data_IF_671955907870
#
_entry.id   IF_671955907870
#
_cell.length_a   1.000
_cell.length_b   1.000
_cell.length_c   1.000
_cell.angle_alpha   90.00
_cell.angle_beta   90.00
_cell.angle_gamma   90.00
#
_symmetry.space_group_name_H-M   'P 1'
#
loop_
_entity.id
_entity.type
_entity.pdbx_description
1 polymer ?
#
# COMPACT_ATOMS: atom_id res chain seq x y z
N UNK A 1 -48.06 -0.95 -5.27
CA UNK A 1 -47.15 -1.49 -5.04
C UNK A 1 -45.70 -1.16 -6.25
N UNK A 2 -44.74 -0.96 -5.83
CA UNK A 2 -43.64 -0.41 -6.13
C UNK A 2 -42.96 -1.70 -7.65
N UNK A 3 -42.77 -1.37 -8.43
CA UNK A 3 -41.40 -2.37 -9.12
C UNK A 3 -40.88 -3.24 -8.45
N UNK A 4 -40.38 -2.15 -7.51
CA UNK A 4 -39.02 -2.96 -6.82
C UNK A 4 -39.16 -3.80 -5.60
N UNK A 5 -40.67 -3.33 -4.98
CA UNK A 5 -41.28 -4.07 -4.07
C UNK A 5 -41.31 -5.70 -4.23
N UNK A 6 -42.19 -5.60 -5.72
CA UNK A 6 -42.62 -6.52 -6.55
C UNK A 6 -41.46 -7.90 -7.15
N UNK A 7 -40.50 -7.00 -7.38
CA UNK A 7 -39.35 -8.20 -7.88
C UNK A 7 -38.79 -8.61 -6.27
N UNK A 8 -38.28 -8.03 -5.26
CA UNK A 8 -38.44 -8.50 -3.74
C UNK A 8 -38.67 -9.13 -3.19
N UNK A 9 -40.38 -9.54 -3.23
CA UNK A 9 -41.00 -10.69 -3.03
C UNK A 9 -41.37 -11.69 -3.99
N UNK A 10 -40.90 -12.05 -5.35
CA UNK A 10 -41.04 -12.98 -6.13
C UNK A 10 -39.72 -13.82 -5.36
N UNK A 11 -38.12 -12.89 -5.75
CA UNK A 11 -36.70 -13.27 -5.43
C UNK A 11 -36.85 -13.96 -3.82
N UNK A 12 -37.66 -13.41 -3.27
CA UNK A 12 -38.01 -14.29 -1.83
C UNK A 12 -38.79 -15.64 -1.71
N UNK A 13 -39.99 -15.52 -2.74
CA UNK A 13 -40.66 -16.63 -3.01
C UNK A 13 -39.71 -17.76 -3.50
N UNK A 14 -38.85 -17.10 -4.52
CA UNK A 14 -37.85 -18.42 -5.65
C UNK A 14 -36.67 -18.59 -4.31
N UNK A 15 -36.21 -18.43 -3.32
CA UNK A 15 -35.18 -18.59 -2.48
C UNK A 15 -33.87 -17.77 -3.43
N UNK A 16 -33.97 -16.59 -3.94
CA UNK A 16 -33.14 -16.21 -4.40
C UNK A 16 -32.46 -14.88 -4.02
N UNK A 17 -32.82 -14.49 -2.68
CA UNK A 17 -31.99 -13.63 -1.62
C UNK A 17 -31.28 -14.46 -1.06
N UNK A 18 -30.33 -13.55 -0.59
CA UNK A 18 -28.95 -13.76 0.00
C UNK A 18 -29.55 -14.12 1.79
N UNK A 19 -28.61 -14.58 2.72
CA UNK A 19 -29.44 -14.81 4.17
C UNK A 19 -29.47 -13.34 4.37
N UNK A 20 -28.91 -12.23 4.35
CA UNK A 20 -29.54 -11.03 5.01
C UNK A 20 -30.30 -10.08 4.74
N UNK A 21 -30.87 -10.60 3.26
CA UNK A 21 -31.55 -9.96 2.47
C UNK A 21 -33.45 -10.87 3.18
N UNK A 22 -32.71 -11.81 3.15
CA UNK A 22 -34.08 -13.14 3.82
C UNK A 22 -34.60 -12.30 4.76
N UNK A 23 -33.49 -12.42 5.92
CA UNK A 23 -34.13 -11.89 7.27
C UNK A 23 -34.48 -10.46 7.42
N UNK A 24 -33.84 -9.32 6.56
CA UNK A 24 -34.88 -8.04 6.50
C UNK A 24 -36.04 -8.20 5.99
N UNK A 25 -36.45 -9.31 5.01
CA UNK A 25 -37.99 -9.47 4.55
C UNK A 25 -39.12 -10.15 5.45
N UNK A 26 -38.01 -11.15 6.32
CA UNK A 26 -39.04 -12.03 7.52
C UNK A 26 -39.10 -10.60 8.34
N UNK A 27 -38.52 -9.65 9.00
CA UNK A 27 -38.89 -8.60 9.91
C UNK A 27 -39.63 -7.77 9.33
N UNK A 28 -39.84 -7.10 8.34
CA UNK A 28 -40.50 -6.33 7.61
C UNK A 28 -41.82 -7.48 7.71
N UNK A 29 -42.18 -8.33 7.02
CA UNK A 29 -43.46 -9.16 7.42
C UNK A 29 -43.99 -9.41 8.77
N UNK A 30 -43.47 -9.28 9.81
CA UNK A 30 -43.62 -9.33 11.14
C UNK A 30 -43.78 -7.78 11.80
N UNK A 31 -43.52 -6.70 11.01
CA UNK A 31 -43.58 -4.97 11.63
C UNK A 31 -44.50 -4.47 10.35
N UNK A 32 -44.76 -5.15 9.02
CA UNK A 32 -45.78 -4.24 8.05
C UNK A 32 -47.02 -5.44 7.76
N UNK A 33 -48.17 -5.16 7.97
CA UNK A 33 -49.23 -6.22 7.95
C UNK A 33 -49.71 -6.23 6.35
N UNK A 34 -49.51 -4.94 5.99
CA UNK A 34 -49.51 -4.54 4.55
C UNK A 34 -48.41 -5.07 3.70
N UNK A 35 -47.16 -5.19 3.77
CA UNK A 35 -46.15 -6.12 3.03
C UNK A 35 -46.87 -8.02 3.44
N UNK A 36 -47.02 -8.02 4.69
CA UNK A 36 -47.13 -9.55 5.06
C UNK A 36 -48.62 -10.41 3.88
N UNK A 37 -49.73 -9.20 3.98
CA UNK A 37 -50.74 -9.33 3.19
C UNK A 37 -50.23 -9.38 1.57
N UNK A 38 -49.56 -8.78 0.78
CA UNK A 38 -48.74 -8.83 -0.31
C UNK A 38 -47.97 -9.95 -0.39
N UNK A 39 -47.06 -10.64 0.17
CA UNK A 39 -46.10 -11.64 0.10
C UNK A 39 -47.19 -12.91 0.46
N UNK A 40 -48.76 -12.84 1.04
CA UNK A 40 -49.13 -13.83 1.42
C UNK A 40 -50.25 -14.10 -0.29
N UNK A 41 -50.49 -13.05 -1.25
CA UNK A 41 -51.01 -12.83 -2.11
C UNK A 41 -50.42 -13.63 -2.87
N UNK A 42 -49.34 -12.77 -2.99
CA UNK A 42 -48.41 -13.27 -4.45
C UNK A 42 -48.07 -14.62 -4.18
N UNK A 43 -47.83 -15.56 -2.79
CA UNK A 43 -47.85 -16.71 -2.64
C UNK A 43 -49.15 -17.70 -2.87
N UNK A 44 -49.83 -17.09 -3.19
CA UNK A 44 -51.05 -17.80 -2.82
C UNK A 44 -51.69 -17.76 -5.21
N UNK A 45 -50.79 -16.58 -5.43
CA UNK A 45 -50.91 -16.89 -6.99
C UNK A 45 -49.82 -17.48 -7.91
N UNK A 46 -48.90 -17.94 -7.23
CA UNK A 46 -47.94 -18.50 -7.61
C UNK A 46 -48.52 -20.24 -7.04
N UNK A 47 -49.18 -20.51 -5.72
CA UNK A 47 -49.27 -22.25 -5.61
C UNK A 47 -50.97 -21.64 -7.00
N UNK A 48 -51.78 -21.17 -7.41
CA UNK A 48 -52.84 -21.18 -8.16
C UNK A 48 -52.50 -21.30 -9.44
N UNK A 49 -51.49 -20.94 -9.82
CA UNK A 49 -51.25 -20.97 -11.25
C UNK A 49 -49.74 -21.96 -11.56
N UNK A 50 -49.58 -22.76 -11.09
CA UNK A 50 -48.82 -23.68 -11.28
C UNK A 50 -49.53 -24.54 -12.38
N UNK A 51 -48.52 -24.38 -13.42
CA UNK A 51 -49.36 -25.39 -14.17
C UNK A 51 -49.37 -26.78 -14.46
N UNK A 52 -48.72 -27.22 -13.28
CA UNK A 52 -49.12 -29.09 -12.91
C UNK A 52 -50.37 -29.25 -12.55
N UNK A 53 -51.05 -28.61 -11.57
CA UNK A 53 -52.18 -28.82 -11.22
C UNK A 53 -53.89 -28.16 -11.78
N UNK A 54 -54.00 -27.60 -13.23
CA UNK A 54 -55.12 -26.83 -13.80
C UNK A 54 -55.64 -28.22 -14.03
N UNK A 55 -56.36 -28.69 -12.90
CA UNK A 55 -57.31 -30.34 -13.27
C UNK A 55 -58.39 -29.82 -13.20
N UNK A 56 -59.64 -29.20 -14.42
CA UNK A 56 -60.47 -28.48 -14.72
C UNK A 56 -61.41 -29.47 -13.81
N UNK A 57 -62.30 -29.16 -12.93
CA UNK A 57 -63.70 -29.90 -12.12
C UNK A 57 -64.02 -30.38 -13.09
N UNK A 58 -64.75 -31.62 -13.03
CA UNK A 58 -65.29 -32.07 -14.03
C UNK A 58 -66.88 -31.94 -13.90
N UNK A 59 -67.61 -30.69 -13.85
CA UNK A 59 -68.86 -30.29 -13.34
C UNK A 59 -69.01 -29.35 -13.29
N UNK A 60 -68.42 -28.59 -14.48
CA UNK A 60 -68.99 -27.29 -15.32
C UNK A 60 -69.35 -27.29 -16.70
N UNK A 61 -71.05 -26.87 -17.34
CA UNK A 61 -70.89 -26.68 -18.29
C UNK A 61 -70.05 -25.65 -19.27
N UNK A 62 -69.55 -26.45 -20.12
CA UNK A 62 -68.02 -25.71 -20.64
C UNK A 62 -67.90 -25.49 -21.73
N UNK A 63 -69.33 -25.21 -22.72
CA UNK A 63 -69.36 -24.67 -24.19
C UNK A 63 -68.36 -23.13 -24.19
N UNK A 64 -68.14 -22.63 -23.16
CA UNK A 64 -67.32 -21.26 -23.24
C UNK A 64 -65.77 -21.35 -23.26
N UNK A 65 -65.50 -22.78 -22.34
CA UNK A 65 -63.96 -23.03 -22.13
C UNK A 65 -63.75 -23.63 -23.41
N UNK A 66 -64.58 -24.62 -23.93
CA UNK A 66 -64.30 -25.25 -25.48
C UNK A 66 -63.53 -23.83 -26.42
N UNK A 67 -64.18 -23.27 -26.19
CA UNK A 67 -63.24 -22.12 -27.49
C UNK A 67 -62.28 -21.66 -26.80
N UNK A 68 -62.63 -21.09 -25.37
CA UNK A 68 -60.96 -20.44 -25.20
C UNK A 68 -60.04 -21.27 -25.12
N UNK A 69 -60.11 -22.48 -24.99
CA UNK A 69 -58.82 -23.56 -25.08
C UNK A 69 -58.43 -24.27 -26.31
N UNK A 70 -59.59 -23.90 -27.08
CA UNK A 70 -59.31 -23.47 -28.74
C UNK A 70 -58.62 -22.36 -29.17
N UNK A 71 -58.92 -21.34 -28.68
CA UNK A 71 -58.03 -19.99 -28.56
C UNK A 71 -56.75 -19.92 -28.11
N UNK A 72 -55.98 -20.56 -26.73
CA UNK A 72 -55.55 -20.68 -26.54
C UNK A 72 -54.26 -21.47 -27.10
N UNK A 73 -54.78 -22.74 -27.66
CA UNK A 73 -54.18 -23.29 -28.70
C UNK A 73 -53.83 -22.96 -30.07
N UNK A 74 -54.44 -22.25 -30.76
CA UNK A 74 -54.32 -21.76 -31.65
C UNK A 74 -52.97 -20.88 -32.05
N UNK A 75 -52.71 -21.00 -32.98
CA UNK A 75 -51.02 -21.15 -33.94
C UNK A 75 -50.74 -19.11 -33.27
N UNK A 76 -51.64 -18.61 -33.63
CA UNK A 76 -51.49 -16.82 -33.20
C UNK A 76 -51.14 -17.10 -31.94
N UNK A 77 -51.44 -17.95 -31.00
CA UNK A 77 -51.40 -17.38 -29.22
C UNK A 77 -49.86 -18.53 -29.10
N UNK A 78 -49.65 -19.91 -29.82
CA UNK A 78 -49.09 -19.88 -29.48
C UNK A 78 -47.09 -19.24 -29.99
N UNK A 79 -47.21 -18.53 -31.33
CA UNK A 79 -46.86 -17.64 -32.01
C UNK A 79 -46.06 -16.55 -30.36
N UNK A 80 -47.60 -15.99 -29.90
CA UNK A 80 -47.34 -14.81 -28.60
C UNK A 80 -46.56 -15.26 -28.21
N UNK A 81 -46.91 -16.29 -27.46
CA UNK A 81 -46.32 -17.16 -26.21
C UNK A 81 -44.81 -17.29 -26.69
N UNK A 82 -44.27 -17.29 -27.63
CA UNK A 82 -43.21 -17.62 -28.12
C UNK A 82 -42.42 -16.16 -28.12
N UNK A 83 -42.67 -15.56 -28.75
CA UNK A 83 -42.19 -13.98 -29.10
C UNK A 83 -42.60 -13.52 -27.16
N UNK A 84 -43.17 -13.52 -26.82
CA UNK A 84 -42.68 -13.25 -25.43
C UNK A 84 -41.52 -13.90 -24.39
N UNK A 85 -41.65 -14.87 -24.73
CA UNK A 85 -40.22 -15.62 -24.12
C UNK A 85 -38.84 -15.30 -24.55
N UNK A 86 -39.14 -15.23 -26.17
CA UNK A 86 -38.07 -14.04 -26.89
C UNK A 86 -37.63 -12.88 -26.36
N UNK A 87 -38.77 -12.35 -26.31
CA UNK A 87 -38.63 -10.54 -25.34
C UNK A 87 -37.87 -10.88 -24.11
N UNK A 88 -38.80 -11.77 -23.27
CA UNK A 88 -37.97 -11.82 -21.74
C UNK A 88 -36.67 -12.32 -21.89
N UNK A 89 -36.63 -13.57 -22.59
CA UNK A 89 -34.91 -13.92 -22.58
C UNK A 89 -34.10 -12.91 -22.85
N UNK A 90 -34.57 -11.85 -23.99
CA UNK A 90 -33.60 -10.65 -24.44
C UNK A 90 -33.21 -9.91 -23.16
N UNK A 91 -34.39 -9.20 -22.59
CA UNK A 91 -34.62 -8.26 -21.76
C UNK A 91 -33.45 -9.01 -20.61
N UNK A 92 -33.63 -10.46 -20.05
CA UNK A 92 -33.18 -10.71 -19.17
C UNK A 92 -31.14 -10.64 -19.26
N UNK A 93 -30.99 -11.01 -20.80
CA UNK A 93 -29.61 -10.73 -21.27
C UNK A 93 -28.92 -9.90 -21.04
N UNK A 94 -30.18 -8.77 -21.43
CA UNK A 94 -29.77 -7.25 -21.62
C UNK A 94 -29.07 -6.62 -19.85
N UNK A 95 -30.52 -7.20 -19.12
CA UNK A 95 -29.80 -6.94 -17.79
C UNK A 95 -28.73 -7.51 -16.81
N UNK A 96 -28.22 -8.67 -17.68
CA UNK A 96 -27.10 -9.39 -17.21
C UNK A 96 -25.78 -9.06 -17.87
N UNK A 97 -25.85 -8.05 -18.80
CA UNK A 97 -24.56 -7.30 -19.89
C UNK A 97 -24.79 -6.07 -18.97
N UNK A 98 -25.33 -4.77 -18.24
CA UNK A 98 -25.91 -4.03 -17.30
C UNK A 98 -24.67 -4.09 -15.71
N UNK A 99 -24.91 -5.38 -15.21
CA UNK A 99 -24.51 -5.80 -13.86
C UNK A 99 -22.82 -6.24 -14.15
N UNK A 100 -22.29 -6.62 -15.20
CA UNK A 100 -21.71 -6.49 -15.85
C UNK A 100 -20.24 -5.50 -16.28
N UNK A 101 -21.00 -4.89 -16.59
CA UNK A 101 -20.19 -3.32 -16.96
C UNK A 101 -20.06 -2.75 -15.84
N UNK A 102 -20.72 -2.60 -14.62
CA UNK A 102 -20.41 -1.55 -13.41
C UNK A 102 -19.43 -2.84 -12.33
N UNK A 103 -19.71 -3.79 -12.59
CA UNK A 103 -18.22 -4.62 -11.66
C UNK A 103 -16.58 -4.39 -12.72
N UNK A 104 -16.97 -3.76 -13.77
CA UNK A 104 -15.64 -3.32 -15.00
C UNK A 104 -15.05 -2.07 -14.54
N UNK A 105 -16.09 -1.35 -13.87
CA UNK A 105 -16.14 0.39 -13.82
C UNK A 105 -15.26 0.44 -12.38
N UNK A 106 -15.79 -0.91 -11.02
CA UNK A 106 -15.35 -0.98 -10.22
C UNK A 106 -14.07 -1.65 -9.99
N UNK A 107 -13.54 -2.59 -10.94
CA UNK A 107 -12.32 -2.66 -10.88
C UNK A 107 -10.99 -1.68 -11.60
N UNK A 108 -11.37 -0.94 -12.51
CA UNK A 108 -10.95 0.23 -12.70
C UNK A 108 -11.01 1.42 -12.23
N UNK A 109 -11.81 1.18 -11.25
CA UNK A 109 -11.52 2.75 -9.74
C UNK A 109 -10.78 1.78 -8.84
N UNK A 110 -10.87 0.55 -8.67
CA UNK A 110 -9.92 0.34 -7.63
C UNK A 110 -8.12 0.02 -7.76
N UNK A 111 -8.11 -0.54 -9.14
CA UNK A 111 -6.43 -0.03 -9.85
C UNK A 111 -6.11 1.48 -9.78
N UNK A 112 -6.97 2.86 -10.32
CA UNK A 112 -6.71 3.97 -10.14
C UNK A 112 -6.43 4.37 -8.54
N UNK A 113 -7.37 3.84 -7.78
CA UNK A 113 -6.48 4.02 -6.86
C UNK A 113 -5.51 3.51 -6.07
N UNK A 114 -5.78 2.39 -6.36
CA UNK A 114 -3.84 2.03 -5.84
C UNK A 114 -2.38 2.59 -6.96
N UNK A 115 -2.78 2.82 -8.02
CA UNK A 115 -2.11 3.44 -8.75
C UNK A 115 -2.26 5.17 -8.43
N UNK A 116 -3.10 5.48 -7.83
CA UNK A 116 -3.31 7.05 -6.83
C UNK A 116 -2.15 6.81 -5.98
N UNK A 117 -2.31 5.63 -5.34
CA UNK A 117 -2.02 5.49 -3.90
C UNK A 117 -0.17 5.47 -4.11
N UNK A 118 0.36 4.52 -5.36
CA UNK A 118 1.30 4.52 -5.47
C UNK A 118 1.84 5.61 -5.94
N UNK A 119 1.38 6.40 -6.80
CA UNK A 119 1.71 7.59 -7.49
C UNK A 119 2.20 8.96 -6.13
N UNK A 120 0.56 8.73 -5.12
CA UNK A 120 0.90 10.17 -4.05
C UNK A 120 1.45 9.39 -3.23
N UNK A 121 2.05 8.25 -2.66
CA UNK A 121 2.75 7.97 -1.99
C UNK A 121 3.90 8.60 -2.12
N UNK A 122 4.86 9.89 -1.25
CA UNK A 122 5.30 10.11 -0.56
C UNK A 122 6.92 9.76 -1.04
N UNK A 123 7.22 9.62 -1.90
CA UNK A 123 8.15 8.81 -2.61
C UNK A 123 9.52 9.27 -1.31
N UNK A 124 9.15 8.08 -0.25
CA UNK A 124 10.53 8.02 0.46
C UNK A 124 11.62 7.99 -0.15
N UNK A 125 12.33 8.53 -0.14
CA UNK A 125 13.53 8.89 -0.74
C UNK A 125 14.69 8.27 -0.75
N UNK A 126 14.79 7.07 -1.37
CA UNK A 126 15.84 5.93 -0.97
C UNK A 126 16.99 6.26 -0.40
N UNK A 127 17.21 5.43 0.86
CA UNK A 127 18.24 6.29 2.16
C UNK A 127 19.43 6.55 1.37
N UNK A 128 20.06 5.61 -0.25
CA UNK A 128 20.99 5.60 -0.64
C UNK A 128 21.49 7.30 -1.33
N UNK A 129 20.26 7.33 -1.59
CA UNK A 129 20.27 9.18 -2.40
C UNK A 129 20.27 10.56 -0.97
N UNK A 130 19.59 9.96 0.16
CA UNK A 130 19.41 10.47 0.94
C UNK A 130 21.29 10.93 1.75
N UNK A 131 21.99 9.69 2.06
CA UNK A 131 23.31 9.19 2.20
C UNK A 131 24.22 10.49 1.01
N UNK A 132 23.91 9.69 -0.30
CA UNK A 132 25.01 11.10 -1.24
C UNK A 132 24.26 12.57 -1.20
N UNK A 133 23.14 12.84 -0.90
CA UNK A 133 23.04 14.41 -0.62
C UNK A 133 23.26 15.05 0.83
N UNK A 134 23.41 14.05 1.87
CA UNK A 134 24.12 14.51 3.31
C UNK A 134 25.34 14.43 3.48
N UNK A 135 26.31 13.90 2.33
CA UNK A 135 27.85 13.39 2.38
C UNK A 135 28.21 14.43 2.05
N UNK A 136 28.63 15.42 3.08
CA UNK A 136 29.59 16.60 2.83
C UNK A 136 30.81 16.50 3.50
N UNK A 137 32.13 16.33 2.34
CA UNK A 137 33.58 15.76 2.45
C UNK A 137 34.39 17.78 2.70
N UNK A 138 33.37 18.21 2.66
CA UNK A 138 34.22 19.59 2.68
C UNK A 138 34.24 20.52 3.68
N UNK A 139 33.73 19.98 5.16
CA UNK A 139 33.26 19.98 6.31
C UNK A 139 34.84 19.39 7.06
N UNK A 140 35.60 18.49 6.42
CA UNK A 140 36.17 17.93 7.17
C UNK A 140 37.45 18.70 8.03
N UNK A 141 37.71 18.49 8.72
CA UNK A 141 39.46 18.62 9.15
C UNK A 141 40.58 18.35 8.91
N UNK A 142 41.50 19.10 8.70
CA UNK A 142 42.59 18.65 8.09
C UNK A 142 43.01 17.30 8.79
N UNK A 143 43.67 16.76 8.06
CA UNK A 143 44.50 15.72 8.68
C UNK A 143 46.19 16.52 9.27
N UNK A 144 46.28 17.61 8.80
CA UNK A 144 47.53 17.96 8.67
C UNK A 144 47.62 19.61 9.59
N UNK A 145 48.34 19.82 10.62
CA UNK A 145 48.33 21.13 11.24
C UNK A 145 49.46 21.50 10.29
N UNK A 146 49.40 23.15 10.09
CA UNK A 146 49.74 23.83 9.43
C UNK A 146 51.04 23.94 9.92
N UNK A 147 52.28 23.73 9.19
CA UNK A 147 53.52 24.21 9.98
C UNK A 147 54.30 22.28 10.42
N UNK A 148 53.86 21.25 10.45
CA UNK A 148 54.23 20.23 10.33
C UNK A 148 54.81 19.17 9.44
N UNK A 149 56.27 19.84 9.23
CA UNK A 149 56.71 18.82 7.85
C UNK A 149 57.17 17.27 7.90
N UNK A 150 57.02 16.50 9.67
CA UNK A 150 56.86 15.35 9.70
C UNK A 150 55.90 14.63 9.15
N UNK A 151 54.66 15.31 9.06
CA UNK A 151 53.36 14.68 8.96
C UNK A 151 53.17 14.14 7.42
N UNK A 152 54.41 13.62 6.46
CA UNK A 152 54.47 13.50 5.23
C UNK A 152 53.36 12.41 4.92
N UNK A 153 53.16 11.53 5.62
CA UNK A 153 51.89 10.28 5.17
C UNK A 153 50.74 10.71 4.97
N UNK A 154 50.48 11.35 6.31
CA UNK A 154 48.85 12.01 6.69
C UNK A 154 48.63 12.72 5.77
N UNK A 155 49.47 13.73 4.72
CA UNK A 155 49.20 14.59 3.93
C UNK A 155 48.91 13.74 2.37
N UNK A 156 50.04 12.72 2.59
CA UNK A 156 49.30 11.56 1.17
C UNK A 156 48.45 10.86 1.29
N UNK A 157 47.94 10.93 2.69
CA UNK A 157 45.77 10.22 3.12
C UNK A 157 45.45 11.12 2.64
N UNK A 158 45.25 12.32 3.00
CA UNK A 158 44.37 12.85 3.03
C UNK A 158 44.37 13.12 1.56
N UNK A 159 45.55 13.58 0.52
CA UNK A 159 45.16 13.69 -1.57
C UNK A 159 44.65 12.05 -2.28
N UNK A 160 45.06 11.37 -0.70
CA UNK A 160 44.29 9.97 -1.63
C UNK A 160 42.95 9.73 -1.52
N UNK A 161 42.77 10.16 -0.38
CA UNK A 161 40.96 10.63 0.37
C UNK A 161 40.31 11.67 -0.66
N UNK A 162 40.97 12.65 -0.83
CA UNK A 162 40.19 13.49 -1.70
C UNK A 162 40.20 12.87 -3.65
N UNK A 163 41.09 12.40 -3.81
CA UNK A 163 41.20 11.65 -4.99
C UNK A 163 40.19 10.26 -5.04
N UNK A 164 39.43 10.23 -4.24
CA UNK A 164 38.81 8.65 -3.52
C UNK A 164 39.37 7.48 -3.48
N UNK A 165 40.78 7.57 -3.49
CA UNK A 165 42.05 6.77 -3.59
C UNK A 165 41.46 5.70 -2.12
N UNK A 166 40.63 5.04 -1.19
CA UNK A 166 39.95 5.01 -0.35
C UNK A 166 40.80 4.10 0.22
N UNK A 167 40.90 2.87 -0.25
CA UNK A 167 41.80 1.67 -0.23
C UNK A 167 43.52 2.35 0.09
N UNK A 168 44.27 2.96 -0.80
CA UNK A 168 45.52 3.67 -0.38
C UNK A 168 45.74 4.44 0.32
N UNK A 169 44.44 5.24 1.08
CA UNK A 169 44.66 5.98 2.13
C UNK A 169 44.55 5.27 3.68
N UNK A 170 43.55 4.94 3.07
CA UNK A 170 43.18 3.26 4.81
C UNK A 170 44.15 3.03 5.28
N UNK A 171 45.01 2.38 3.96
CA UNK A 171 46.54 1.55 4.73
C UNK A 171 47.77 2.60 5.22
N UNK A 172 47.44 4.14 5.10
CA UNK A 172 48.19 4.92 5.25
C UNK A 172 47.61 5.58 7.10
N UNK A 173 46.08 5.35 6.91
CA UNK A 173 45.44 5.81 8.40
C UNK A 173 45.75 4.84 9.29
N UNK A 174 45.51 3.56 8.73
CA UNK A 174 45.38 2.75 10.15
C UNK A 174 46.97 2.17 10.68
N UNK A 175 48.39 2.91 9.62
CA UNK A 175 49.25 2.74 10.00
C UNK A 175 49.98 3.59 11.21
N UNK A 176 49.19 5.04 10.90
CA UNK A 176 49.23 6.18 11.54
C UNK A 176 48.42 6.32 12.80
N UNK A 177 47.18 5.78 12.95
CA UNK A 177 46.91 4.97 13.89
C UNK A 177 47.27 4.58 15.30
N UNK A 178 48.50 3.72 14.63
CA UNK A 178 49.17 3.00 15.49
C UNK A 178 49.99 3.88 16.56
N UNK A 179 50.63 4.53 15.74
CA UNK A 179 51.95 5.57 16.10
C UNK A 179 51.29 7.16 16.47
N UNK A 180 49.94 7.79 16.36
CA UNK A 180 49.96 8.79 16.45
C UNK A 180 49.68 9.27 18.33
N UNK A 181 50.26 10.33 18.17
CA UNK A 181 49.61 11.25 19.92
C UNK A 181 48.92 12.15 19.53
N UNK A 182 48.46 12.22 18.09
CA UNK A 182 47.84 13.79 18.43
C UNK A 182 46.87 13.49 17.05
N UNK A 183 45.94 14.32 16.82
CA UNK A 183 45.17 14.16 15.40
C UNK A 183 44.46 12.61 15.69
N UNK A 184 44.16 11.91 16.56
CA UNK A 184 43.40 10.80 16.40
C UNK A 184 42.26 10.39 16.27
N UNK A 185 41.79 11.92 16.73
CA UNK A 185 40.12 11.96 16.13
C UNK A 185 40.20 12.11 14.92
N UNK A 186 40.88 13.02 13.87
CA UNK A 186 40.89 13.45 12.72
C UNK A 186 41.15 12.18 12.26
N UNK A 187 42.03 11.43 12.28
CA UNK A 187 42.77 10.16 11.74
C UNK A 187 41.71 8.94 11.71
N UNK A 188 40.56 8.89 13.00
CA UNK A 188 39.70 8.03 13.23
C UNK A 188 38.33 8.31 12.37
N UNK A 189 38.35 9.56 12.49
CA UNK A 189 37.32 10.21 11.09
C UNK A 189 37.34 9.94 10.16
N UNK A 190 38.17 9.96 9.36
CA UNK A 190 38.76 9.85 7.84
C UNK A 190 38.97 8.18 7.49
N UNK A 191 39.49 7.56 8.61
CA UNK A 191 38.93 5.74 8.62
C UNK A 191 37.84 5.82 8.30
N UNK A 192 37.54 5.80 9.47
CA UNK A 192 35.82 5.45 9.41
C UNK A 192 34.82 5.70 8.18
N UNK A 193 35.59 6.99 7.56
CA UNK A 193 35.09 7.12 6.50
C UNK A 193 35.41 6.28 5.06
N UNK A 194 36.45 6.16 4.95
CA UNK A 194 37.10 5.20 3.93
C UNK A 194 36.48 4.33 4.10
N UNK A 195 36.66 3.42 5.14
CA UNK A 195 36.22 2.06 5.56
C UNK A 195 34.22 1.81 5.07
N UNK A 196 33.76 3.54 5.20
CA UNK A 196 32.35 3.12 5.11
C UNK A 196 32.43 3.58 3.71
N UNK A 197 33.30 4.22 2.74
CA UNK A 197 33.05 4.15 1.14
C UNK A 197 33.95 2.86 0.51
N UNK A 198 34.16 1.93 1.34
CA UNK A 198 34.71 0.61 0.72
C UNK A 198 34.14 -0.37 1.15
N UNK A 199 32.34 0.24 2.05
CA UNK A 199 31.72 -0.98 2.56
C UNK A 199 31.83 -1.84 3.39
N UNK A 200 33.22 -1.68 4.07
CA UNK A 200 33.13 -2.23 4.94
C UNK A 200 33.30 -1.85 6.69
N UNK A 201 31.81 -1.75 6.08
CA UNK A 201 30.87 -0.94 7.42
C UNK A 201 30.81 -1.77 9.57
N UNK A 202 30.83 -2.72 9.23
CA UNK A 202 31.50 -2.76 10.54
C UNK A 202 32.89 -2.33 11.38
N UNK A 203 33.63 -2.16 10.38
CA UNK A 203 34.85 -1.57 10.97
C UNK A 203 34.70 0.25 11.18
N UNK A 204 34.17 0.51 9.94
CA UNK A 204 33.31 1.89 9.93
C UNK A 204 33.19 2.24 11.32
N UNK A 205 32.12 1.29 11.47
CA UNK A 205 31.17 1.45 12.74
C UNK A 205 31.72 1.46 14.21
N UNK A 206 33.10 0.36 14.45
CA UNK A 206 34.04 0.56 15.19
C UNK A 206 34.74 2.07 15.35
N UNK A 207 35.57 2.43 14.17
CA UNK A 207 36.29 3.81 14.07
C UNK A 207 35.19 4.96 14.43
N UNK A 208 33.92 5.03 14.46
CA UNK A 208 33.24 6.13 14.51
C UNK A 208 32.54 5.72 16.31
N UNK A 209 32.25 4.44 16.87
CA UNK A 209 32.59 4.35 18.21
C UNK A 209 33.43 4.73 19.01
N UNK A 210 34.60 4.77 18.73
CA UNK A 210 36.04 4.99 19.09
C UNK A 210 36.38 6.69 19.63
N UNK A 211 35.77 7.26 18.64
CA UNK A 211 35.95 8.64 17.63
C UNK A 211 34.84 9.15 18.99
N UNK A 212 33.60 9.00 18.90
CA UNK A 212 32.39 9.14 20.26
C UNK A 212 33.43 9.07 21.43
N UNK A 213 33.55 7.69 21.75
CA UNK A 213 33.78 7.79 23.17
C UNK A 213 34.63 8.20 23.62
N UNK A 214 35.93 8.42 23.32
CA UNK A 214 37.03 8.60 23.53
C UNK A 214 37.00 10.66 23.36
N UNK A 215 35.92 11.35 23.72
CA UNK A 215 35.49 12.25 23.85
C UNK A 215 36.55 13.27 22.99
N UNK A 216 37.24 13.43 22.05
CA UNK A 216 37.69 14.28 21.11
C UNK A 216 36.72 15.56 20.54
N UNK A 217 37.41 16.32 20.53
CA UNK A 217 36.56 17.75 20.57
C UNK A 217 36.33 17.68 19.25
N UNK A 218 36.33 16.91 17.82
CA UNK A 218 35.70 16.02 16.75
C UNK A 218 34.72 15.33 16.70
N UNK A 219 34.62 14.37 18.07
CA UNK A 219 33.29 13.06 18.29
C UNK A 219 32.40 13.89 18.12
N UNK A 220 31.67 14.82 18.35
CA UNK A 220 30.00 15.28 17.73
C UNK A 220 30.40 14.73 15.97
N UNK A 221 31.38 15.30 15.45
CA UNK A 221 31.66 14.69 13.95
C UNK A 221 31.16 13.08 13.69
N UNK A 222 31.62 12.30 14.55
CA UNK A 222 31.31 10.70 14.65
C UNK A 222 29.83 10.22 14.67
N UNK A 223 28.97 10.89 15.47
CA UNK A 223 26.92 10.67 15.67
C UNK A 223 26.92 11.14 13.77
N UNK A 224 27.47 12.00 13.33
CA UNK A 224 26.76 12.24 12.14
C UNK A 224 27.52 11.86 11.12
N UNK A 225 28.53 10.94 10.88
CA UNK A 225 29.10 10.44 10.19
C UNK A 225 28.58 8.45 10.58
N UNK A 226 28.09 8.36 11.76
CA UNK A 226 27.67 7.07 12.13
C UNK A 226 26.38 7.16 10.98
N UNK A 227 24.98 8.15 11.70
CA UNK A 227 24.04 8.16 10.78
C UNK A 227 23.92 7.74 9.50
N UNK A 228 24.98 8.76 8.65
CA UNK A 228 25.22 8.54 7.24
C UNK A 228 25.36 7.01 7.03
N UNK A 229 26.24 6.13 7.63
CA UNK A 229 26.34 4.75 7.57
C UNK A 229 25.75 3.77 7.53
N UNK A 230 25.17 4.35 8.50
CA UNK A 230 23.50 3.44 8.61
C UNK A 230 22.57 3.55 7.45
N UNK A 231 22.53 4.94 7.07
CA UNK A 231 21.54 5.35 5.85
C UNK A 231 22.24 4.17 4.35
N UNK A 232 23.67 4.88 4.73
CA UNK A 232 24.66 4.06 3.48
C UNK A 232 24.61 2.49 3.67
N UNK A 233 24.04 1.46 4.65
CA UNK A 233 23.93 0.28 4.50
C UNK A 233 22.49 -0.25 4.89
N UNK A 234 21.52 0.71 4.92
CA UNK A 234 19.92 0.93 4.68
C UNK A 234 19.68 0.22 5.97
N UNK A 235 20.15 1.18 7.32
CA UNK A 235 19.78 0.26 8.50
C UNK A 235 18.59 2.02 8.95
N UNK A 236 17.53 1.68 8.16
CA UNK A 236 17.09 2.79 8.50
C UNK A 236 16.65 3.27 10.34
N UNK A 237 16.59 2.28 11.14
CA UNK A 237 16.66 2.48 12.28
C UNK A 237 17.49 2.68 13.06
N UNK A 238 18.87 2.37 12.88
CA UNK A 238 19.59 2.70 13.43
C UNK A 238 19.95 4.32 13.26
N UNK A 239 19.93 4.83 11.87
CA UNK A 239 19.95 5.68 11.51
C UNK A 239 18.85 7.00 12.02
N UNK A 240 18.01 6.40 12.48
CA UNK A 240 16.72 7.66 13.49
C UNK A 240 17.46 7.79 14.35
N UNK A 241 18.11 6.20 15.47
CA UNK A 241 17.99 6.38 16.61
C UNK A 241 19.44 7.85 17.14
N UNK A 242 20.44 7.45 15.82
CA UNK A 242 21.92 8.09 16.08
C UNK A 242 21.22 9.89 15.97
N UNK A 243 20.41 9.89 14.54
CA UNK A 243 19.52 11.63 14.22
C UNK A 243 18.93 12.07 15.42
N UNK A 244 18.26 11.26 16.44
CA UNK A 244 17.34 11.84 17.41
C UNK A 244 18.64 12.31 18.78
N UNK A 245 19.31 11.69 18.81
CA UNK A 245 20.49 12.27 19.87
C UNK A 245 20.97 13.11 19.57
N UNK A 246 21.40 13.53 17.70
CA UNK A 246 21.99 14.86 17.47
C UNK A 246 20.93 15.98 17.91
N UNK A 247 19.48 15.46 17.49
CA UNK A 247 18.83 16.49 17.61
C UNK A 247 18.25 16.96 18.73
N UNK A 248 18.89 16.18 19.91
CA UNK A 248 18.46 16.59 21.59
C UNK A 248 19.09 17.80 22.03
N UNK A 249 19.82 18.30 21.33
CA UNK A 249 20.16 19.81 21.51
C UNK A 249 20.88 20.80 20.22
N UNK A 250 20.49 21.67 20.32
CA UNK A 250 20.63 22.81 19.31
C UNK A 250 21.55 22.92 18.65
N UNK A 251 22.59 22.93 19.92
CA UNK A 251 24.29 23.19 19.99
C UNK A 251 24.50 22.04 19.20
N UNK A 252 24.48 20.48 18.69
CA UNK A 252 24.99 19.66 18.45
C UNK A 252 25.33 20.04 16.89
N UNK A 253 26.96 19.46 16.49
CA UNK A 253 27.06 19.27 15.59
C UNK A 253 26.00 18.48 14.05
N UNK A 254 25.48 19.47 13.04
CA UNK A 254 24.43 19.24 12.06
C UNK A 254 23.27 19.15 12.62
N UNK A 255 22.89 19.53 13.93
CA UNK A 255 21.37 19.69 14.39
C UNK A 255 20.46 19.79 12.94
N UNK A 256 20.72 20.78 12.48
CA UNK A 256 19.79 21.18 11.39
C UNK A 256 19.17 20.25 10.39
N UNK A 257 20.82 19.51 10.25
CA UNK A 257 20.47 18.89 8.92
C UNK A 257 19.91 17.40 8.99
N UNK A 258 20.31 17.29 10.84
CA UNK A 258 19.91 15.86 11.09
C UNK A 258 18.44 16.09 11.37
N UNK A 259 17.52 16.88 11.36
CA UNK A 259 16.21 17.72 11.83
C UNK A 259 15.48 17.50 10.39
N UNK A 260 16.38 17.98 9.49
CA UNK A 260 15.52 17.50 8.16
C UNK A 260 15.43 16.40 7.55
N UNK A 261 16.90 15.01 7.42
CA UNK A 261 16.79 14.25 7.38
C UNK A 261 16.37 13.34 8.20
N UNK A 262 15.94 13.73 9.43
CA UNK A 262 14.67 12.88 10.02
C UNK A 262 13.47 13.44 9.15
N UNK A 263 12.84 14.25 9.31
CA UNK A 263 11.50 14.17 8.17
C UNK A 263 11.56 13.74 7.11
N UNK A 264 12.40 13.25 6.46
CA UNK A 264 12.12 12.36 5.87
C UNK A 264 12.56 10.95 4.97
N UNK A 265 13.21 10.43 6.69
CA UNK A 265 12.97 8.95 6.66
C UNK A 265 12.12 8.54 8.09
#
# INVERSE_FOLDING_TARGET
>A
MSIDEQILIQDFLNNKLTEKERDLVLSRMESDKDFLEKVNFEKQLILNLNDSEWSISSNTNYSEIDEYEVLFRSESTQTLKDTLHIVNSEYQLQQKKRNQSWLLYTGIAVILVIIGLTLFSPFKTSPNKLYAYYLDLSELPSLVDRGNSEQKLLIKAQKLFEAKEYEQSLDILEEELSNAQENRATIYLYTGISQMELRQFDKAEISFNTLIENKFIDSPKGKWYKALLFLKKNDISKAKNILLQITESSSNYKFKEASELLSKL
#
